data_IF_673258320572
#
_entry.id   IF_673258320572
#
_cell.length_a   1.000
_cell.length_b   1.000
_cell.length_c   1.000
_cell.angle_alpha   90.00
_cell.angle_beta   90.00
_cell.angle_gamma   90.00
#
_symmetry.space_group_name_H-M   'P 1'
#
loop_
_entity.id
_entity.type
_entity.pdbx_description
1 polymer ?
#
# COMPACT_ATOMS: atom_id res chain seq x y z
N UNK A 1 -23.77 4.61 -3.36
CA UNK A 1 -22.07 3.86 -3.52
C UNK A 1 -20.80 5.22 -3.24
N UNK A 2 -20.10 4.62 -2.43
CA UNK A 2 -18.56 5.55 -2.20
C UNK A 2 -17.93 5.28 -3.32
N UNK A 3 -17.80 6.03 -4.49
CA UNK A 3 -16.53 6.05 -5.66
C UNK A 3 -15.10 6.56 -4.61
N UNK A 4 -14.91 6.87 -4.54
CA UNK A 4 -13.45 7.23 -3.48
C UNK A 4 -13.12 6.34 -3.18
N UNK A 5 -14.07 5.39 -2.14
CA UNK A 5 -13.50 4.07 -1.20
C UNK A 5 -13.74 2.76 -2.53
N UNK A 6 -14.07 3.17 -3.78
CA UNK A 6 -13.79 2.11 -4.58
C UNK A 6 -12.74 2.44 -5.78
N UNK A 7 -11.90 3.49 -5.57
CA UNK A 7 -10.65 3.43 -6.01
C UNK A 7 -9.60 3.46 -5.63
N UNK A 8 -9.97 3.80 -4.15
CA UNK A 8 -8.79 3.28 -3.38
C UNK A 8 -8.83 1.64 -2.95
N UNK A 9 -9.82 1.07 -3.15
CA UNK A 9 -9.62 -0.34 -2.95
C UNK A 9 -9.01 -1.35 -4.44
N UNK A 10 -9.27 -0.50 -5.62
CA UNK A 10 -8.73 -0.42 -6.52
C UNK A 10 -7.20 -0.48 -6.56
N UNK A 11 -6.74 0.76 -5.78
CA UNK A 11 -5.11 0.82 -5.93
C UNK A 11 -4.74 0.02 -5.17
N UNK A 12 -5.48 0.04 -3.48
CA UNK A 12 -4.66 -1.31 -2.56
C UNK A 12 -4.85 -2.66 -3.44
N UNK A 13 -5.49 -3.11 -4.04
CA UNK A 13 -5.70 -4.37 -5.00
C UNK A 13 -4.54 -4.70 -5.94
N UNK A 14 -4.09 -3.46 -7.00
CA UNK A 14 -3.26 -3.51 -7.95
C UNK A 14 -1.92 -3.57 -7.02
N UNK A 15 -1.65 -2.53 -5.93
CA UNK A 15 -0.82 -2.50 -5.43
C UNK A 15 -0.22 -3.54 -4.65
N UNK A 16 -1.60 -4.83 -4.12
CA UNK A 16 -1.25 -6.32 -3.71
C UNK A 16 -0.65 -7.31 -4.74
N UNK A 17 -1.24 -6.89 -6.04
CA UNK A 17 -0.76 -7.92 -6.85
C UNK A 17 0.59 -7.19 -7.75
N UNK A 18 1.18 -6.20 -7.75
CA UNK A 18 2.60 -6.09 -7.74
C UNK A 18 3.06 -6.56 -6.98
N UNK A 19 2.87 -6.57 -5.29
CA UNK A 19 3.72 -7.23 -4.51
C UNK A 19 3.54 -8.57 -4.94
N UNK A 20 2.69 -9.77 -5.16
CA UNK A 20 2.44 -10.59 -5.67
C UNK A 20 3.41 -11.29 -6.40
N UNK A 21 3.67 -9.97 -7.44
CA UNK A 21 4.49 -9.80 -8.47
C UNK A 21 6.37 -10.26 -8.28
N UNK A 22 6.60 -9.33 -7.51
CA UNK A 22 7.45 -9.11 -6.74
C UNK A 22 8.03 -9.98 -6.21
N UNK A 23 7.68 -11.40 -5.72
CA UNK A 23 7.75 -12.96 -5.12
C UNK A 23 7.77 -13.85 -6.12
N UNK A 24 6.50 -13.77 -7.32
CA UNK A 24 6.87 -14.74 -8.23
C UNK A 24 7.77 -14.36 -9.44
N UNK A 25 7.75 -13.32 -9.66
CA UNK A 25 9.72 -12.61 -10.29
C UNK A 25 10.80 -12.30 -9.80
N UNK A 26 11.11 -12.31 -8.52
CA UNK A 26 12.17 -12.48 -7.76
C UNK A 26 13.00 -11.24 -8.07
N UNK A 27 14.27 -11.46 -7.94
CA UNK A 27 15.28 -10.00 -7.57
C UNK A 27 15.00 -8.80 -8.74
N UNK A 28 14.75 -9.81 -9.58
CA UNK A 28 14.47 -8.29 -11.06
C UNK A 28 13.50 -7.34 -10.82
N UNK A 29 12.53 -7.89 -10.20
CA UNK A 29 11.15 -6.82 -9.91
C UNK A 29 11.53 -6.23 -8.50
N UNK A 30 11.82 -7.39 -6.83
CA UNK A 30 12.78 -6.23 -6.23
C UNK A 30 13.27 -4.47 -6.75
N UNK A 31 14.18 -5.05 -7.79
CA UNK A 31 15.26 -3.86 -8.11
C UNK A 31 14.20 -2.96 -9.14
N UNK A 32 13.25 -3.51 -9.89
CA UNK A 32 12.43 -2.47 -10.69
C UNK A 32 11.85 -1.66 -9.77
N UNK A 33 11.39 -2.24 -8.91
CA UNK A 33 10.39 -1.35 -8.39
C UNK A 33 11.05 -0.81 -7.29
N UNK A 34 12.19 -0.62 -7.29
CA UNK A 34 13.13 -0.19 -6.21
C UNK A 34 12.99 -0.10 -4.70
N UNK A 35 12.71 -1.79 -4.48
CA UNK A 35 12.45 -1.97 -3.00
C UNK A 35 14.17 -2.27 -2.11
N UNK A 36 15.24 -1.98 -3.22
CA UNK A 36 16.78 -2.01 -2.59
C UNK A 36 17.29 -2.71 -2.90
N UNK A 37 18.81 -2.63 -3.25
CA UNK A 37 19.27 -3.64 -3.96
C UNK A 37 19.56 -5.29 -2.73
N UNK A 38 19.45 -4.91 -1.10
CA UNK A 38 19.66 -5.72 -0.34
C UNK A 38 18.70 -7.33 -0.65
N UNK A 39 16.91 -6.07 -0.75
CA UNK A 39 15.95 -6.96 -0.61
C UNK A 39 16.37 -8.41 -2.16
N UNK A 40 17.21 -7.43 -3.31
CA UNK A 40 17.01 -8.47 -4.55
C UNK A 40 18.26 -9.29 -3.93
N UNK A 41 19.35 -9.07 -3.45
CA UNK A 41 20.45 -9.95 -3.35
C UNK A 41 19.81 -11.13 -2.74
N UNK A 42 18.55 -10.69 -1.66
CA UNK A 42 18.45 -11.85 -0.79
C UNK A 42 17.41 -12.87 -1.57
N UNK A 43 16.99 -11.83 -2.78
CA UNK A 43 15.68 -12.89 -3.39
C UNK A 43 16.62 -13.96 -4.62
N UNK A 44 17.98 -13.24 -4.43
CA UNK A 44 18.69 -14.21 -5.44
C UNK A 44 19.35 -15.30 -4.73
N UNK A 45 19.91 -15.10 -3.73
CA UNK A 45 20.67 -16.21 -2.84
C UNK A 45 19.16 -16.74 -2.15
N UNK A 46 18.16 -17.39 -2.52
CA UNK A 46 17.01 -18.06 -2.08
C UNK A 46 16.35 -17.67 -1.00
N UNK A 47 16.73 -16.88 -0.19
CA UNK A 47 16.23 -16.61 1.22
C UNK A 47 14.77 -16.01 1.27
N UNK A 48 13.81 -16.51 2.27
CA UNK A 48 12.20 -16.65 2.51
C UNK A 48 12.19 -15.40 3.11
N UNK A 49 13.03 -14.44 3.03
CA UNK A 49 13.11 -13.43 4.17
C UNK A 49 11.98 -12.12 3.46
N UNK A 50 12.77 -11.49 2.53
CA UNK A 50 12.15 -11.07 1.27
C UNK A 50 10.52 -11.76 0.90
N UNK A 51 10.60 -12.71 0.79
CA UNK A 51 8.71 -13.08 0.42
C UNK A 51 8.22 -13.29 1.69
N UNK A 52 8.59 -13.18 2.76
CA UNK A 52 7.70 -13.05 4.09
C UNK A 52 7.14 -11.92 3.95
N UNK A 53 8.41 -10.77 4.08
CA UNK A 53 8.10 -9.60 3.88
C UNK A 53 7.49 -8.84 3.19
N UNK A 54 7.21 -9.14 1.64
CA UNK A 54 6.32 -8.96 0.84
C UNK A 54 4.80 -9.51 1.29
N UNK A 55 4.69 -10.69 1.61
CA UNK A 55 3.36 -11.47 1.24
C UNK A 55 2.94 -11.03 3.01
N UNK A 56 3.37 -10.44 4.10
CA UNK A 56 2.95 -9.75 4.83
C UNK A 56 2.46 -8.43 4.03
N UNK A 57 3.14 -7.46 3.56
CA UNK A 57 2.77 -6.08 2.90
C UNK A 57 1.26 -6.30 1.89
N UNK A 58 1.35 -7.61 1.13
CA UNK A 58 0.33 -8.11 0.06
C UNK A 58 -1.08 -8.35 0.96
N UNK A 59 -0.78 -9.17 2.07
CA UNK A 59 -1.71 -9.19 2.89
C UNK A 59 -2.22 -8.24 3.73
N UNK A 60 -1.48 -6.98 3.91
CA UNK A 60 -2.27 -5.71 4.38
C UNK A 60 -3.02 -5.55 3.65
N UNK A 61 -2.23 -4.83 2.37
CA UNK A 61 -3.05 -4.41 1.07
C UNK A 61 -4.44 -5.28 0.60
N UNK A 62 -4.40 -6.31 0.96
CA UNK A 62 -5.56 -7.41 0.37
C UNK A 62 -6.68 -6.91 1.46
N UNK A 63 -6.53 -6.96 2.99
CA UNK A 63 -7.53 -6.41 3.89
C UNK A 63 -7.98 -5.11 3.81
N UNK A 64 -7.21 -4.31 3.43
CA UNK A 64 -7.82 -3.04 2.95
C UNK A 64 -8.64 -2.90 1.83
N UNK A 65 -7.85 -3.11 0.93
CA UNK A 65 -8.87 -3.58 -0.35
C UNK A 65 -10.50 -4.06 0.05
N UNK A 66 -10.44 -4.93 0.98
CA UNK A 66 -11.69 -5.79 1.74
C UNK A 66 -12.60 -4.52 2.26
N UNK A 67 -11.80 -3.75 3.50
CA UNK A 67 -12.31 -2.81 4.04
C UNK A 67 -12.92 -1.31 3.17
N UNK A 68 -12.27 -1.33 2.28
CA UNK A 68 -12.64 -0.31 1.67
C UNK A 68 -13.96 -0.45 0.17
N UNK A 69 -14.17 -2.07 0.20
CA UNK A 69 -15.10 -2.52 -0.68
C UNK A 69 -16.26 -2.43 0.12
N UNK A 70 -15.90 -3.22 1.65
CA UNK A 70 -17.20 -2.73 2.53
C UNK A 70 -17.56 -1.75 3.01
N UNK A 71 -16.83 -0.46 3.26
CA UNK A 71 -17.29 0.75 3.81
C UNK A 71 -17.65 1.56 2.24
N UNK A 72 -17.84 0.90 1.11
CA UNK A 72 -18.45 1.27 -0.16
C UNK A 72 -19.93 0.79 -0.26
N UNK A 73 -20.15 -0.17 0.65
CA UNK A 73 -21.25 -1.16 0.16
C UNK A 73 -21.63 -1.74 -0.58
N UNK A 74 -20.03 -2.38 -1.20
CA UNK A 74 -19.79 -3.53 -2.19
C UNK A 74 -20.09 -4.85 -1.54
N UNK A 75 -19.68 -5.08 -0.39
CA UNK A 75 -19.57 -5.88 0.04
C UNK A 75 -20.63 -6.39 1.39
N UNK A 76 -20.49 -7.27 2.06
CA UNK A 76 -21.08 -7.07 3.67
C UNK A 76 -20.17 -5.95 4.63
N UNK A 77 -20.75 -5.63 5.51
CA UNK A 77 -20.24 -4.55 6.40
C UNK A 77 -19.10 -5.47 7.44
N UNK A 78 -17.97 -5.12 7.54
CA UNK A 78 -16.98 -5.67 8.27
C UNK A 78 -16.84 -5.40 9.58
N UNK A 79 -16.31 -5.96 10.52
CA UNK A 79 -16.35 -5.26 11.93
C UNK A 79 -15.33 -3.95 12.42
N UNK A 80 -15.30 -3.02 13.25
CA UNK A 80 -14.46 -1.89 13.33
C UNK A 80 -14.24 -1.14 12.02
N UNK A 81 -15.18 -1.32 10.85
CA UNK A 81 -15.55 0.33 9.82
C UNK A 81 -14.35 0.93 10.04
N UNK A 82 -15.26 1.93 10.63
CA UNK A 82 -15.35 3.19 10.71
C UNK A 82 -13.60 3.27 11.27
N UNK A 83 -13.38 2.36 12.62
CA UNK A 83 -11.82 2.51 13.18
C UNK A 83 -11.05 2.14 12.31
N UNK A 84 -10.72 0.79 11.04
CA UNK A 84 -9.88 0.52 9.95
C UNK A 84 -9.62 1.28 9.15
N UNK A 85 -10.94 2.43 8.86
CA UNK A 85 -11.11 2.95 7.67
C UNK A 85 -9.88 4.42 7.76
N UNK A 86 -10.49 4.96 9.37
CA UNK A 86 -9.17 5.97 10.11
C UNK A 86 -7.74 5.79 9.96
N UNK A 87 -7.60 4.32 10.51
CA UNK A 87 -6.72 3.87 10.50
C UNK A 87 -5.73 3.80 9.10
N UNK A 88 -6.13 2.95 8.37
CA UNK A 88 -5.97 3.15 6.77
C UNK A 88 -5.17 4.27 6.41
N UNK A 89 -6.54 5.26 6.41
CA UNK A 89 -6.07 6.61 6.35
C UNK A 89 -4.63 7.22 6.65
N UNK A 90 -4.96 7.10 8.08
CA UNK A 90 -3.46 7.36 8.72
C UNK A 90 -2.38 6.98 8.18
N UNK A 91 -2.09 5.97 8.19
CA UNK A 91 -1.57 5.18 7.65
C UNK A 91 -0.25 5.34 6.37
N UNK A 92 -1.11 5.83 5.35
CA UNK A 92 -1.13 6.46 4.22
C UNK A 92 -0.61 7.74 3.86
N UNK A 93 -1.04 8.50 4.92
CA UNK A 93 -0.85 9.36 4.87
C UNK A 93 0.45 9.92 5.47
N UNK A 94 0.56 8.99 7.06
CA UNK A 94 1.63 8.92 7.45
C UNK A 94 2.95 8.40 6.57
N UNK A 95 2.59 7.41 5.97
CA UNK A 95 4.10 7.22 4.47
C UNK A 95 4.35 8.00 3.63
N UNK A 96 2.89 8.67 3.06
CA UNK A 96 3.48 9.61 2.34
C UNK A 96 4.07 10.81 2.61
N UNK A 97 3.87 11.44 3.50
CA UNK A 97 4.71 12.25 4.22
C UNK A 97 5.53 12.10 4.66
N UNK A 98 5.75 10.89 5.28
CA UNK A 98 7.41 10.04 5.75
C UNK A 98 8.29 10.07 4.43
N UNK A 99 7.61 9.77 3.59
CA UNK A 99 8.84 9.15 2.62
C UNK A 99 9.35 10.43 1.93
N UNK A 100 8.59 11.68 1.82
CA UNK A 100 9.24 13.12 1.32
C UNK A 100 10.18 13.41 2.49
N UNK A 101 10.26 13.06 3.58
CA UNK A 101 11.49 13.52 4.60
C UNK A 101 12.71 12.81 4.43
N UNK A 102 12.13 11.41 3.97
CA UNK A 102 12.96 9.85 3.56
C UNK A 102 13.80 10.61 2.36
N UNK A 103 13.47 11.32 1.65
CA UNK A 103 14.04 11.28 0.30
C UNK A 103 14.87 12.50 0.39
N UNK A 104 15.17 12.95 1.51
CA UNK A 104 16.45 13.61 1.67
C UNK A 104 17.73 13.09 2.57
N UNK A 105 17.49 11.73 2.69
CA UNK A 105 18.37 11.08 3.14
C UNK A 105 19.00 10.19 2.30
N UNK A 106 20.20 9.45 1.88
CA UNK A 106 21.11 8.52 1.23
C UNK A 106 20.21 7.43 1.84
N UNK A 107 19.63 7.06 1.00
CA UNK A 107 18.91 5.67 1.08
C UNK A 107 19.05 4.79 0.08
N UNK A 108 18.80 3.41 0.28
CA UNK A 108 19.33 2.44 -1.08
C UNK A 108 18.31 2.41 -1.95
N UNK A 109 17.09 2.74 -1.76
CA UNK A 109 16.17 3.10 -3.13
C UNK A 109 16.15 4.11 -3.63
N UNK A 110 16.94 4.99 -3.60
CA UNK A 110 17.41 6.36 -4.07
C UNK A 110 15.81 7.20 -4.08
N UNK A 111 15.88 8.64 -4.26
CA UNK A 111 15.25 9.75 -4.38
C UNK A 111 14.04 9.95 -5.17
N UNK A 112 14.34 8.91 -6.03
CA UNK A 112 13.07 9.00 -7.14
C UNK A 112 11.94 7.69 -6.72
N UNK A 113 12.85 6.68 -6.27
CA UNK A 113 11.43 5.73 -5.57
C UNK A 113 10.78 6.55 -4.40
N UNK A 114 11.48 7.12 -3.81
CA UNK A 114 10.64 7.89 -2.50
C UNK A 114 9.58 8.56 -2.98
N UNK A 115 9.80 9.67 -3.77
CA UNK A 115 8.86 10.55 -4.72
C UNK A 115 8.31 10.14 -4.68
N UNK A 116 8.12 8.80 -5.84
CA UNK A 116 7.33 8.37 -6.86
C UNK A 116 5.97 7.72 -5.59
N UNK A 117 6.74 6.64 -4.94
CA UNK A 117 5.87 5.84 -3.91
C UNK A 117 5.08 6.72 -2.82
N UNK A 118 5.49 7.75 -2.54
CA UNK A 118 5.31 8.93 -1.86
C UNK A 118 3.88 9.65 -2.14
N UNK A 119 3.85 10.24 -3.38
CA UNK A 119 3.11 10.84 -4.30
C UNK A 119 2.04 9.51 -4.27
N UNK A 120 1.52 8.12 -4.57
CA UNK A 120 0.90 7.19 -4.98
C UNK A 120 0.33 6.84 -2.89
N UNK A 121 1.19 6.99 -1.99
CA UNK A 121 0.63 6.83 -0.97
C UNK A 121 -0.22 7.75 -0.48
N UNK A 122 0.15 9.24 -0.99
CA UNK A 122 -0.56 10.47 -0.32
C UNK A 122 -1.96 10.42 -1.15
N UNK A 123 -1.59 9.87 -2.76
CA UNK A 123 -3.09 10.12 -3.34
C UNK A 123 -4.29 8.63 -2.70
N UNK A 124 -3.54 7.45 -2.32
CA UNK A 124 -4.45 6.64 -1.60
C UNK A 124 -4.86 7.10 -0.59
N UNK A 125 -4.07 7.80 0.30
CA UNK A 125 -4.73 8.21 1.80
C UNK A 125 -5.84 9.30 1.39
N UNK A 126 -5.63 10.32 0.50
CA UNK A 126 -6.93 11.18 0.15
C UNK A 126 -7.86 10.49 -0.30
N UNK A 127 -7.83 9.62 -1.05
CA UNK A 127 -9.17 9.05 -1.70
C UNK A 127 -9.97 7.89 -0.37
N UNK A 128 -8.82 7.67 0.69
CA UNK A 128 -9.19 7.44 1.84
C UNK A 128 -9.85 8.25 2.91
N UNK A 129 -9.29 9.13 2.69
CA UNK A 129 -9.67 10.63 3.45
C UNK A 129 -11.14 11.09 3.29
N UNK A 130 -11.66 11.09 2.21
CA UNK A 130 -12.82 11.58 1.23
C UNK A 130 -13.56 10.35 1.69
N UNK A 131 -12.78 9.47 1.52
CA UNK A 131 -13.93 7.94 1.54
C UNK A 131 -14.54 7.67 2.89
N UNK A 132 -13.72 8.10 4.06
CA UNK A 132 -13.73 7.67 5.60
C UNK A 132 -14.53 9.03 5.55
N UNK A 133 -14.81 10.01 5.32
CA UNK A 133 -15.85 11.39 5.53
C UNK A 133 -16.88 10.89 5.39
N UNK A 134 -17.35 10.59 3.92
CA UNK A 134 -18.38 10.12 3.30
C UNK A 134 -19.05 9.20 4.20
N UNK A 135 -18.03 8.26 4.59
CA UNK A 135 -18.81 7.28 5.27
C UNK A 135 -19.33 7.81 7.07
N UNK A 136 -18.73 8.65 7.33
CA UNK A 136 -19.14 9.20 8.60
C UNK A 136 -20.58 10.32 8.58
N UNK A 137 -20.44 10.78 7.57
CA UNK A 137 -21.44 11.70 7.19
C UNK A 137 -22.85 11.11 6.81
N UNK A 138 -23.22 9.41 6.64
CA UNK A 138 -23.92 8.66 6.21
C UNK A 138 -24.60 8.47 7.74
#
# INVERSE_FOLDING_TARGET
MNGFLIAAAVGNGLAALLHVGCIIFGARWYRFFGAGEQMATWAEQGLSKPTIITLFITTVLSVFTLYCLSGARVIMTLPLLKVALVGMTSLFLLRGLGGFYMMTKITEQGATFWFWSSMICLALGVLHLIGTLQVWNT
#
